data_IF_034194186869
#
_entry.id   IF_034194186869
#
_cell.length_a   1.000
_cell.length_b   1.000
_cell.length_c   1.000
_cell.angle_alpha   90.00
_cell.angle_beta   90.00
_cell.angle_gamma   90.00
#
_symmetry.space_group_name_H-M   'P 1'
#
loop_
_entity.id
_entity.type
_entity.pdbx_description
1 polymer ?
#
# COMPACT_ATOMS: atom_id res chain seq x y z
N UNK A 1 -14.02 -8.33 15.72
CA UNK A 1 -13.03 -7.46 15.24
C UNK A 1 -13.29 -6.02 14.84
N UNK A 2 -12.49 -5.01 15.71
CA UNK A 2 -12.74 -3.80 15.11
C UNK A 2 -12.85 -3.59 13.52
N UNK A 3 -13.60 -2.53 13.37
CA UNK A 3 -14.14 -2.26 12.10
C UNK A 3 -12.82 -0.74 12.06
N UNK A 4 -11.78 -1.84 11.15
CA UNK A 4 -10.67 -1.20 10.80
C UNK A 4 -10.82 -0.82 9.39
N UNK A 5 -9.76 0.84 9.17
CA UNK A 5 -10.34 1.34 8.03
C UNK A 5 -9.83 0.87 6.59
N UNK A 6 -9.80 -0.39 6.32
CA UNK A 6 -9.82 -0.91 5.34
C UNK A 6 -10.56 -0.86 3.87
N UNK A 7 -10.10 -0.89 2.81
CA UNK A 7 -10.76 -0.97 1.34
C UNK A 7 -10.95 -2.80 1.29
N UNK A 8 -10.03 -3.22 1.41
CA UNK A 8 -10.08 -4.95 1.17
C UNK A 8 -11.01 -5.59 2.42
N UNK A 9 -11.54 -6.82 2.15
CA UNK A 9 -11.98 -7.75 3.06
C UNK A 9 -11.23 -8.37 4.27
N UNK A 10 -10.99 -8.57 5.14
CA UNK A 10 -9.85 -8.54 6.10
C UNK A 10 -10.72 -10.67 6.21
N UNK A 11 -9.41 -11.27 6.01
CA UNK A 11 -9.99 -12.85 5.88
C UNK A 11 -8.80 -13.55 6.29
N UNK A 12 -8.00 -14.85 6.29
CA UNK A 12 -7.53 -15.93 7.03
C UNK A 12 -6.17 -15.19 6.46
N UNK A 13 -5.94 -14.96 5.34
CA UNK A 13 -4.03 -14.83 4.99
C UNK A 13 -3.78 -13.57 4.73
N UNK A 14 -5.03 -12.42 5.14
CA UNK A 14 -4.46 -11.34 5.41
C UNK A 14 -4.56 -10.74 6.91
N UNK A 15 -5.18 -11.15 8.31
CA UNK A 15 -5.74 -10.88 9.08
C UNK A 15 -4.32 -10.81 10.11
N UNK A 16 -2.95 -10.65 9.66
CA UNK A 16 -1.91 -10.65 9.84
C UNK A 16 -0.87 -10.83 9.37
N UNK A 17 0.07 -10.00 9.05
CA UNK A 17 1.30 -10.58 8.57
C UNK A 17 1.71 -10.27 6.96
N UNK A 18 -0.50 -9.56 6.22
CA UNK A 18 0.38 -9.26 4.99
C UNK A 18 0.77 -8.16 4.09
N UNK A 19 0.87 -7.85 3.25
CA UNK A 19 1.03 -6.50 2.30
C UNK A 19 0.33 -5.82 2.28
N UNK A 20 0.26 -4.15 3.03
CA UNK A 20 -0.37 -3.24 3.30
C UNK A 20 -0.29 -2.21 2.42
N UNK A 21 -1.08 -2.08 1.47
CA UNK A 21 -1.21 -0.84 0.42
C UNK A 21 -1.65 0.65 1.13
N UNK A 22 -0.92 1.54 1.49
CA UNK A 22 -1.23 2.82 1.86
C UNK A 22 -1.12 3.78 0.87
N UNK A 23 -2.46 4.20 0.52
CA UNK A 23 -2.36 6.01 0.00
C UNK A 23 -2.24 7.02 1.12
N UNK A 24 -2.21 8.23 0.67
CA UNK A 24 -2.10 9.38 1.55
C UNK A 24 -3.85 9.78 1.97
N UNK A 25 -4.60 9.46 1.44
CA UNK A 25 -5.66 10.32 1.34
C UNK A 25 -6.96 8.97 0.39
N UNK A 26 -8.45 9.34 0.88
CA UNK A 26 -9.36 9.12 -0.11
C UNK A 26 -9.20 10.00 -0.89
N UNK A 27 -9.25 9.69 -2.11
CA UNK A 27 -9.44 10.11 -3.80
C UNK A 27 -10.81 10.21 -3.25
N UNK A 28 -11.19 11.78 -3.60
CA UNK A 28 -12.36 12.36 -3.90
C UNK A 28 -12.84 12.72 -5.08
N UNK A 29 -13.00 12.89 -6.34
CA UNK A 29 -13.15 13.11 -7.34
C UNK A 29 -13.88 13.93 -7.97
N UNK A 30 -14.68 14.43 -8.56
CA UNK A 30 -15.63 15.95 -9.12
C UNK A 30 -16.99 14.95 -9.80
N UNK A 31 -15.91 13.36 -9.87
CA UNK A 31 -17.31 12.34 -10.16
C UNK A 31 -17.89 11.62 -8.62
N UNK A 32 -17.23 11.92 -8.04
CA UNK A 32 -17.49 11.38 -6.63
C UNK A 32 -18.32 12.64 -5.97
N UNK A 33 -17.66 13.83 -5.85
CA UNK A 33 -18.99 14.95 -5.82
C UNK A 33 -20.31 14.77 -5.81
N UNK A 34 -20.33 14.43 -7.61
CA UNK A 34 -21.59 15.03 -8.11
C UNK A 34 -22.47 13.57 -7.81
N UNK A 35 -22.12 12.43 -7.34
CA UNK A 35 -22.80 10.80 -7.19
C UNK A 35 -23.19 11.18 -5.94
N UNK A 36 -22.42 11.83 -5.10
CA UNK A 36 -22.79 12.19 -3.64
C UNK A 36 -24.05 13.24 -3.75
N UNK A 37 -24.08 14.04 -4.87
CA UNK A 37 -25.83 15.03 -4.64
C UNK A 37 -26.46 14.13 -5.32
N UNK A 38 -26.28 12.99 -5.99
CA UNK A 38 -27.20 12.31 -6.64
C UNK A 38 -27.64 10.90 -5.65
N UNK A 39 -27.47 11.02 -4.30
CA UNK A 39 -27.50 10.15 -3.19
C UNK A 39 -27.16 8.91 -3.15
N UNK A 40 -26.28 8.53 -4.04
CA UNK A 40 -25.73 7.09 -4.11
C UNK A 40 -24.99 6.78 -2.55
N UNK A 41 -26.09 6.04 -1.95
CA UNK A 41 -25.09 5.46 -0.55
C UNK A 41 -23.85 4.38 -1.01
N UNK A 42 -22.60 5.32 -0.73
CA UNK A 42 -21.40 4.58 -0.68
C UNK A 42 -21.06 3.75 0.06
N UNK A 43 -21.81 3.74 1.64
CA UNK A 43 -21.62 2.63 2.29
C UNK A 43 -21.33 1.13 1.58
N UNK A 44 -20.11 1.03 1.02
CA UNK A 44 -20.14 -0.36 -0.05
C UNK A 44 -20.17 -1.45 1.09
N UNK A 45 -20.86 -2.14 0.88
CA UNK A 45 -21.27 -3.47 1.50
C UNK A 45 -20.53 -4.46 1.41
N UNK A 46 -19.17 -4.49 0.20
CA UNK A 46 -19.22 -5.40 -0.92
C UNK A 46 -17.13 -5.42 -0.87
N UNK A 47 -16.32 -5.72 0.29
CA UNK A 47 -15.50 -5.64 0.30
C UNK A 47 -15.28 -7.12 -0.24
N UNK A 48 -13.59 -7.57 -1.04
CA UNK A 48 -13.19 -8.27 -1.54
C UNK A 48 -12.00 -7.92 -1.27
N UNK A 49 -10.85 -8.74 -2.02
CA UNK A 49 -9.40 -9.05 -1.59
C UNK A 49 -8.84 -7.79 -2.73
N UNK A 50 -7.91 -7.46 -2.90
CA UNK A 50 -7.38 -5.91 -3.23
C UNK A 50 -7.61 -5.95 -4.91
N UNK A 51 -7.19 -7.00 -5.75
CA UNK A 51 -7.39 -6.86 -6.72
C UNK A 51 -8.45 -7.85 -7.86
N UNK A 52 -9.96 -7.72 -6.80
CA UNK A 52 -10.73 -8.14 -7.33
C UNK A 52 -11.66 -7.10 -8.11
N UNK A 53 -11.64 -7.48 -9.40
CA UNK A 53 -12.18 -6.01 -10.50
C UNK A 53 -13.50 -5.98 -10.63
N UNK A 54 -14.70 -7.18 -10.05
CA UNK A 54 -15.91 -6.83 -9.66
C UNK A 54 -16.44 -5.63 -9.00
N UNK A 55 -15.45 -5.59 -7.63
CA UNK A 55 -15.49 -4.39 -6.67
C UNK A 55 -14.69 -3.29 -6.06
N UNK A 56 -13.55 -3.70 -7.03
CA UNK A 56 -12.68 -2.70 -6.93
C UNK A 56 -12.15 -1.79 -8.09
N UNK A 57 -12.57 -1.56 -9.09
CA UNK A 57 -12.28 -1.16 -10.35
C UNK A 57 -12.28 0.49 -10.28
N UNK A 58 -11.06 0.72 -10.41
CA UNK A 58 -10.69 2.20 -10.53
C UNK A 58 -8.99 2.28 -10.63
N UNK A 59 -8.89 3.77 -11.88
CA UNK A 59 -7.49 3.94 -12.02
C UNK A 59 -6.32 3.70 -10.84
N UNK A 60 -6.61 4.41 -9.68
CA UNK A 60 -5.80 4.18 -8.44
C UNK A 60 -4.86 2.49 -8.60
N UNK A 61 -6.05 2.14 -8.14
CA UNK A 61 -5.54 0.11 -8.06
C UNK A 61 -5.35 -0.44 -9.36
N UNK A 62 -5.63 0.03 -10.34
CA UNK A 62 -5.84 -0.43 -11.51
C UNK A 62 -4.21 -0.39 -11.90
N UNK A 63 -3.76 1.25 -11.44
CA UNK A 63 -2.34 0.97 -12.09
C UNK A 63 -1.04 0.50 -10.92
N UNK A 64 -1.59 0.20 -9.86
CA UNK A 64 -0.92 -0.72 -8.59
C UNK A 64 -0.82 -2.16 -9.07
N UNK A 65 -1.92 -2.53 -9.28
CA UNK A 65 -2.41 -3.87 -10.41
C UNK A 65 -1.00 -4.05 -11.75
N UNK A 66 -1.08 -3.11 -12.22
CA UNK A 66 -0.07 -3.16 -13.14
C UNK A 66 1.01 -2.92 -12.97
N UNK A 67 1.75 -2.25 -11.49
CA UNK A 67 2.85 -2.75 -11.26
C UNK A 67 3.47 -3.51 -11.05
N UNK A 68 2.63 -4.86 -10.14
CA UNK A 68 2.50 -6.46 -9.72
C UNK A 68 3.40 -6.63 -10.81
N UNK A 69 2.38 -7.10 -11.76
CA UNK A 69 3.07 -7.33 -13.06
C UNK A 69 4.69 -7.15 -13.62
N UNK A 70 4.54 -5.42 -13.97
CA UNK A 70 6.08 -5.13 -14.13
C UNK A 70 7.03 -5.65 -13.21
N UNK A 71 6.58 -5.86 -12.10
CA UNK A 71 8.07 -6.49 -11.03
C UNK A 71 7.48 -8.29 -10.77
N UNK A 72 6.84 -8.73 -12.10
CA UNK A 72 7.10 -10.58 -11.71
C UNK A 72 5.66 -11.13 -10.81
N UNK A 73 4.74 -10.14 -10.65
CA UNK A 73 3.93 -10.55 -10.09
C UNK A 73 2.08 -10.55 -10.24
N UNK A 74 2.29 -11.01 -11.56
CA UNK A 74 0.72 -11.07 -12.53
C UNK A 74 -0.38 -11.59 -10.89
N UNK A 75 -1.16 -10.67 -10.61
CA UNK A 75 -2.46 -10.44 -9.76
C UNK A 75 -3.59 -11.18 -10.39
N UNK A 76 -4.43 -12.10 -9.98
CA UNK A 76 -5.64 -11.98 -10.49
C UNK A 76 -6.97 -11.64 -10.35
N UNK A 77 -7.95 -11.51 -10.80
CA UNK A 77 -8.37 -10.19 -10.71
C UNK A 77 -9.95 -10.89 -10.80
N UNK A 78 -10.23 -11.74 -10.55
CA UNK A 78 -11.34 -12.71 -10.02
C UNK A 78 -11.28 -13.70 -9.11
N UNK A 79 -12.69 -14.06 -8.13
CA UNK A 79 -12.47 -14.40 -7.35
C UNK A 79 -12.18 -16.04 -7.44
N UNK A 80 -12.13 -16.57 -9.12
CA UNK A 80 -12.30 -17.91 -8.59
C UNK A 80 -10.33 -17.98 -9.02
N UNK A 81 -10.11 -16.83 -9.96
CA UNK A 81 -8.28 -16.85 -10.13
C UNK A 81 -7.61 -16.80 -8.43
N UNK A 82 -7.78 -15.81 -8.20
CA UNK A 82 -7.00 -15.39 -6.65
C UNK A 82 -6.41 -16.49 -6.06
N UNK A 83 -5.42 -16.38 -5.35
CA UNK A 83 -4.93 -17.71 -4.62
C UNK A 83 -4.66 -16.65 -3.49
N UNK A 84 -3.57 -17.35 -2.53
CA UNK A 84 -3.27 -17.38 -1.09
C UNK A 84 -2.56 -15.49 -1.18
N UNK A 85 -1.78 -15.33 -2.36
CA UNK A 85 -1.22 -13.83 -2.31
C UNK A 85 -1.73 -13.14 -2.43
N UNK A 86 -2.97 -12.82 -3.60
CA UNK A 86 -3.71 -11.83 -3.99
C UNK A 86 -5.03 -11.53 -2.72
N UNK A 87 -4.63 -12.60 -1.74
CA UNK A 87 -5.82 -12.30 -0.44
C UNK A 87 -4.70 -12.27 0.30
N UNK A 88 -3.60 -11.62 0.76
CA UNK A 88 -2.77 -11.39 1.49
C UNK A 88 -2.34 -9.91 1.42
N UNK A 89 -2.99 -8.83 0.38
CA UNK A 89 -3.01 -7.84 -0.31
C UNK A 89 -4.33 -7.06 0.70
N UNK A 90 -3.81 -5.77 1.51
CA UNK A 90 -4.83 -4.98 2.17
C UNK A 90 -4.54 -3.97 1.49
N UNK A 91 -5.96 -2.89 1.58
CA UNK A 91 -5.47 -1.19 0.87
C UNK A 91 -6.18 -0.73 2.40
N UNK A 92 -5.43 0.03 2.75
CA UNK A 92 -5.86 1.53 3.76
C UNK A 92 -5.45 2.72 2.98
N UNK A 93 -5.87 3.55 3.61
CA UNK A 93 -5.09 4.93 3.89
C UNK A 93 -4.59 5.77 5.08
N UNK A 94 -3.39 6.60 4.82
CA UNK A 94 -3.54 7.21 6.29
C UNK A 94 -4.15 8.63 6.84
N UNK A 95 -4.42 9.06 5.95
CA UNK A 95 -5.44 10.06 6.45
C UNK A 95 -6.71 9.88 5.86
N UNK A 96 -8.32 9.61 7.14
CA UNK A 96 -9.17 8.96 6.68
C UNK A 96 -10.30 9.96 6.28
N UNK A 97 -9.65 11.28 5.78
CA UNK A 97 -10.41 12.84 5.39
C UNK A 97 -10.39 12.26 3.65
N UNK A 98 -11.80 12.36 2.81
CA UNK A 98 -12.05 12.76 1.76
C UNK A 98 -11.22 13.98 1.49
N UNK A 99 -10.35 14.13 0.41
CA UNK A 99 -10.63 15.14 -0.71
C UNK A 99 -9.88 15.38 -1.71
N UNK A 100 -10.35 15.97 -2.49
CA UNK A 100 -9.91 16.21 -4.19
C UNK A 100 -8.41 16.32 -4.77
N UNK A 101 -7.78 16.90 -3.43
CA UNK A 101 -6.05 17.09 -3.32
C UNK A 101 -6.10 17.49 -2.26
N UNK A 102 -4.65 16.89 -1.90
CA UNK A 102 -3.84 17.62 -0.55
C UNK A 102 -3.15 19.30 -0.43
N UNK A 103 -3.53 20.19 -1.62
CA UNK A 103 -3.16 21.13 -2.44
C UNK A 103 -3.11 22.34 -1.37
N UNK A 104 -1.89 22.83 -0.59
CA UNK A 104 -1.87 23.52 0.46
C UNK A 104 -2.07 23.06 1.96
N UNK A 105 -2.08 21.85 2.01
CA UNK A 105 -1.90 21.34 3.36
C UNK A 105 -0.30 20.39 3.90
N UNK A 106 0.15 21.34 4.43
CA UNK A 106 1.02 20.20 4.84
C UNK A 106 0.96 19.10 5.31
N UNK A 107 1.08 17.98 3.94
CA UNK A 107 1.27 16.82 4.33
C UNK A 107 1.99 15.85 5.37
N UNK A 108 2.85 16.28 5.24
CA UNK A 108 4.11 15.34 6.48
C UNK A 108 3.42 15.82 7.80
N UNK A 109 2.89 17.16 8.46
CA UNK A 109 2.45 17.92 9.39
C UNK A 109 1.58 16.75 9.09
N UNK A 110 0.18 16.92 8.77
CA UNK A 110 -0.83 15.89 8.30
C UNK A 110 -0.63 14.90 9.12
N UNK A 111 0.39 13.99 8.26
CA UNK A 111 0.49 12.38 8.78
C UNK A 111 1.21 12.40 10.03
N UNK A 112 1.75 13.06 10.56
CA UNK A 112 1.87 13.21 11.81
C UNK A 112 0.67 13.27 13.05
N UNK A 113 0.20 14.44 12.82
CA UNK A 113 -1.06 14.84 13.77
C UNK A 113 -1.83 13.75 13.89
N UNK A 114 -2.27 12.99 12.52
CA UNK A 114 -3.34 12.28 12.48
C UNK A 114 -3.14 10.45 11.75
N UNK A 115 -1.63 10.12 13.22
CA UNK A 115 -1.30 8.79 12.62
C UNK A 115 -1.79 7.70 13.40
N UNK A 116 -3.19 7.85 14.19
CA UNK A 116 -3.30 7.11 15.25
C UNK A 116 -4.08 5.91 14.37
N UNK A 117 -5.22 6.14 13.78
CA UNK A 117 -5.63 5.25 12.98
C UNK A 117 -5.36 4.19 12.18
N UNK A 118 -4.12 4.78 11.25
CA UNK A 118 -2.88 4.32 10.53
C UNK A 118 -2.46 3.29 11.53
N UNK A 119 -1.80 3.88 12.67
CA UNK A 119 -1.23 2.58 13.31
C UNK A 119 -1.56 1.26 14.22
N UNK A 120 -3.28 1.83 14.56
CA UNK A 120 -3.94 0.98 14.66
C UNK A 120 -4.37 -0.33 14.49
N UNK A 121 -4.48 0.14 12.69
CA UNK A 121 -4.45 -0.78 11.76
C UNK A 121 -3.14 -1.72 11.58
N UNK A 122 -1.69 -1.12 11.72
CA UNK A 122 -0.91 -1.56 11.89
C UNK A 122 -0.47 -2.64 13.18
N UNK A 123 -0.97 -1.86 14.30
CA UNK A 123 -1.10 -2.62 15.19
C UNK A 123 -1.74 -4.08 15.26
N UNK A 124 -3.13 -4.28 14.61
CA UNK A 124 -4.03 -4.72 14.77
C UNK A 124 -3.50 -6.27 13.35
N UNK A 125 -3.09 -5.42 12.51
CA UNK A 125 -2.88 -6.61 10.98
C UNK A 125 -1.41 -6.87 11.04
N UNK A 126 -0.46 -6.22 12.18
CA UNK A 126 0.94 -6.52 12.19
C UNK A 126 1.84 -6.54 10.78
N UNK A 127 1.44 -5.77 8.93
CA UNK A 127 1.63 -6.17 7.70
C UNK A 127 3.27 -6.06 8.11
N UNK A 128 3.89 -7.47 7.36
CA UNK A 128 5.14 -7.67 6.89
C UNK A 128 5.76 -6.82 6.11
N UNK A 129 4.89 -6.44 5.51
CA UNK A 129 5.62 -5.29 4.55
C UNK A 129 4.31 -3.97 4.17
N UNK A 130 5.21 -2.96 4.03
CA UNK A 130 4.22 -1.53 3.64
C UNK A 130 4.63 -1.13 2.00
N UNK A 131 3.36 -0.78 1.44
CA UNK A 131 3.53 0.38 0.20
C UNK A 131 3.25 1.51 0.67
N UNK A 132 3.73 2.84 0.52
CA UNK A 132 3.59 3.74 1.15
C UNK A 132 3.18 4.26 -0.31
N UNK A 133 2.16 5.13 -1.08
CA UNK A 133 1.87 6.17 -2.25
C UNK A 133 2.31 7.40 -1.84
N UNK A 134 3.57 7.86 -1.50
CA UNK A 134 4.00 9.18 -1.18
C UNK A 134 5.09 8.80 -0.36
N UNK A 135 5.75 9.85 -0.22
CA UNK A 135 7.24 9.67 0.58
C UNK A 135 6.98 9.92 1.99
N UNK A 136 6.03 11.43 2.43
CA UNK A 136 5.22 11.86 3.26
C UNK A 136 4.60 10.72 4.59
N UNK A 137 3.96 9.75 4.12
CA UNK A 137 3.98 8.74 4.91
C UNK A 137 4.95 8.39 5.66
N UNK A 138 5.65 7.57 5.03
CA UNK A 138 7.52 7.05 5.05
C UNK A 138 8.39 8.13 6.09
N UNK A 139 8.12 9.11 5.86
CA UNK A 139 8.55 10.51 7.02
C UNK A 139 8.18 10.73 8.09
N UNK A 140 6.33 10.62 7.86
CA UNK A 140 6.29 10.55 9.33
C UNK A 140 6.62 9.32 9.98
N UNK A 141 6.33 8.24 9.27
CA UNK A 141 6.33 6.77 10.31
C UNK A 141 8.19 6.66 10.52
N UNK A 142 9.17 7.39 10.26
CA UNK A 142 10.40 7.53 10.67
C UNK A 142 10.80 8.52 11.56
N UNK A 143 9.64 9.43 11.99
CA UNK A 143 9.81 11.10 12.58
C UNK A 143 10.04 10.54 14.04
N UNK A 144 10.97 11.24 14.63
CA UNK A 144 11.14 11.08 16.45
C UNK A 144 9.68 10.89 16.76
N UNK A 145 8.80 11.93 16.46
CA UNK A 145 7.87 11.71 17.11
C UNK A 145 6.42 10.35 16.75
N UNK A 146 6.83 9.63 15.95
CA UNK A 146 5.96 8.24 15.72
C UNK A 146 7.21 7.12 15.94
N UNK A 147 8.40 7.28 16.14
CA UNK A 147 9.53 5.90 15.32
C UNK A 147 9.23 5.28 16.59
N UNK A 148 9.29 5.58 18.12
CA UNK A 148 9.01 5.07 19.18
C UNK A 148 7.51 4.18 19.08
N UNK A 149 6.64 4.55 18.50
CA UNK A 149 5.47 4.00 18.48
C UNK A 149 5.63 2.40 17.42
N UNK A 150 5.83 2.84 16.60
CA UNK A 150 6.29 1.99 15.15
C UNK A 150 7.26 1.11 15.53
N UNK A 151 7.97 1.13 16.36
CA UNK A 151 9.13 0.29 16.46
C UNK A 151 8.43 -0.43 17.92
N UNK A 152 7.46 -0.05 18.47
CA UNK A 152 6.87 -0.83 19.41
C UNK A 152 6.16 -1.83 18.88
N UNK A 153 5.84 -2.05 17.34
CA UNK A 153 4.82 -2.48 16.76
C UNK A 153 5.65 -3.72 15.97
N UNK A 154 6.49 -2.97 15.55
CA UNK A 154 7.74 -3.58 14.17
C UNK A 154 8.89 -4.34 15.05
N UNK A 155 9.25 -3.55 16.11
CA UNK A 155 10.80 -3.99 16.40
C UNK A 155 11.65 -2.65 16.11
N UNK A 156 13.11 -2.93 16.55
CA UNK A 156 13.65 -1.88 16.05
C UNK A 156 14.24 -1.86 14.20
N UNK A 157 13.93 -0.22 13.79
CA UNK A 157 14.33 0.54 13.09
C UNK A 157 15.91 -0.19 12.41
N UNK A 158 16.02 -1.09 11.56
CA UNK A 158 16.98 -1.28 11.36
C UNK A 158 17.91 -0.53 9.87
N UNK A 159 19.39 0.08 10.16
CA UNK A 159 19.61 0.94 9.42
C UNK A 159 18.75 2.31 8.71
N UNK A 160 19.47 3.30 8.02
CA UNK A 160 18.47 4.34 7.60
C UNK A 160 18.03 4.40 6.45
N UNK A 161 16.91 5.02 5.95
CA UNK A 161 16.14 4.73 4.66
C UNK A 161 17.36 5.24 3.40
N UNK A 162 17.00 4.02 2.55
CA UNK A 162 17.59 4.02 1.36
C UNK A 162 16.53 4.66 0.24
N UNK A 163 17.51 5.69 -0.75
CA UNK A 163 16.53 6.63 -1.03
C UNK A 163 16.97 6.15 -2.94
N UNK A 164 15.84 5.65 -3.69
CA UNK A 164 17.08 4.91 -4.82
C UNK A 164 15.96 6.01 -6.01
N UNK A 165 16.70 6.48 -7.18
CA UNK A 165 16.14 7.16 -8.19
C UNK A 165 17.20 7.15 -9.62
N UNK A 166 16.45 6.02 -10.83
CA UNK A 166 17.12 5.99 -11.96
C UNK A 166 16.98 7.03 -12.47
N UNK A 167 17.58 6.34 -13.68
CA UNK A 167 17.60 7.70 -15.14
C UNK A 167 17.18 6.11 -16.17
N UNK A 168 16.19 6.86 -16.54
CA UNK A 168 15.90 5.52 -17.93
C UNK A 168 15.05 6.48 -18.57
N UNK A 169 15.46 6.28 -20.28
CA UNK A 169 15.06 6.24 -21.12
C UNK A 169 13.67 5.67 -22.06
N UNK A 170 12.81 6.42 -22.80
CA UNK A 170 11.88 6.23 -23.41
C UNK A 170 11.82 6.37 -24.60
N UNK A 171 11.90 6.04 -26.06
CA UNK A 171 11.85 6.15 -27.35
C UNK A 171 12.85 7.56 -27.25
N UNK A 172 14.54 7.39 -26.66
CA UNK A 172 15.22 8.41 -26.76
C UNK A 172 14.88 9.71 -25.76
N UNK A 173 13.68 9.75 -25.13
CA UNK A 173 13.32 10.45 -24.17
C UNK A 173 13.92 10.65 -22.69
N UNK A 174 14.22 10.59 -21.81
CA UNK A 174 14.81 10.78 -20.28
C UNK A 174 13.45 11.05 -20.31
N UNK A 175 12.68 9.57 -19.00
CA UNK A 175 11.60 9.21 -18.49
C UNK A 175 11.55 10.39 -17.01
N UNK A 176 10.41 11.01 -16.90
CA UNK A 176 10.55 11.68 -15.48
C UNK A 176 11.02 10.69 -14.16
N UNK A 177 11.92 11.21 -13.57
CA UNK A 177 12.75 10.98 -12.22
C UNK A 177 11.78 10.38 -10.96
N UNK A 178 11.58 9.76 -10.66
CA UNK A 178 10.77 9.37 -9.00
C UNK A 178 11.85 9.02 -8.53
N UNK A 179 11.64 8.98 -6.77
CA UNK A 179 12.69 8.51 -5.51
C UNK A 179 11.47 7.25 -5.40
N UNK A 180 11.87 6.07 -4.84
CA UNK A 180 12.06 5.13 -4.04
C UNK A 180 12.62 5.16 -2.49
N UNK A 181 11.86 5.29 -1.70
CA UNK A 181 12.23 5.10 -0.61
C UNK A 181 12.21 3.74 0.33
N UNK A 182 13.26 2.83 0.76
CA UNK A 182 13.18 1.43 1.42
C UNK A 182 13.84 1.61 2.80
N UNK A 183 13.15 1.32 3.47
CA UNK A 183 13.79 1.08 5.62
C UNK A 183 12.59 -0.49 5.60
N UNK A 184 13.75 -0.61 6.85
CA UNK A 184 13.68 -1.91 7.42
C UNK A 184 12.95 -1.97 8.47
N UNK A 185 12.98 -2.41 9.46
CA UNK A 185 12.66 -2.72 10.90
C UNK A 185 12.67 -4.43 11.07
N UNK A 186 12.93 -4.58 12.36
CA UNK A 186 12.88 -6.27 12.18
C UNK A 186 11.83 -7.18 11.97
N UNK A 187 10.76 -6.75 12.15
CA UNK A 187 9.21 -7.25 11.46
C UNK A 187 8.72 -6.53 10.28
N UNK A 188 9.26 -5.48 9.84
CA UNK A 188 8.56 -5.01 8.82
C UNK A 188 9.17 -4.76 7.86
N UNK A 189 9.03 -4.58 6.26
CA UNK A 189 9.93 -3.80 5.54
C UNK A 189 8.49 -3.04 4.61
N UNK A 190 9.42 -1.35 4.88
CA UNK A 190 8.45 -0.53 3.81
C UNK A 190 8.83 0.26 2.96
N UNK A 191 8.25 0.32 2.15
CA UNK A 191 8.66 1.13 0.77
C UNK A 191 7.62 2.17 0.35
N UNK A 192 8.43 3.69 0.45
CA UNK A 192 7.84 4.41 -0.44
C UNK A 192 7.63 4.62 -1.80
N UNK A 193 6.37 4.52 -2.75
CA UNK A 193 6.82 4.67 -4.17
C UNK A 193 5.93 5.82 -4.50
N UNK A 194 6.14 6.34 -5.99
CA UNK A 194 5.43 7.35 -6.49
C UNK A 194 3.97 7.16 -6.73
N UNK A 195 3.36 8.41 -6.12
CA UNK A 195 1.58 8.17 -6.24
C UNK A 195 1.09 7.91 -7.47
N UNK A 196 0.31 6.64 -7.90
CA UNK A 196 0.01 6.18 -9.03
C UNK A 196 -0.57 6.99 -9.86
N UNK A 197 -1.47 8.07 -9.32
CA UNK A 197 -2.49 8.74 -10.05
C UNK A 197 -2.05 10.40 -10.07
N UNK A 198 -1.30 10.57 -9.15
CA UNK A 198 -1.14 11.87 -8.33
C UNK A 198 0.67 12.55 -9.42
N UNK A 199 1.71 11.59 -9.45
CA UNK A 199 2.91 12.01 -10.05
C UNK A 199 2.79 11.78 -11.62
N UNK A 200 2.25 13.04 -12.13
CA UNK A 200 2.18 12.84 -14.13
C UNK A 200 3.42 13.03 -14.50
N UNK A 201 3.59 12.03 -15.22
CA UNK A 201 4.36 11.32 -16.33
C UNK A 201 5.12 10.08 -15.60
N UNK A 202 4.41 9.15 -14.90
CA UNK A 202 5.27 7.91 -14.56
C UNK A 202 4.87 6.92 -15.74
N UNK A 203 6.35 6.69 -16.31
CA UNK A 203 6.08 5.86 -17.48
C UNK A 203 5.82 4.60 -16.90
N UNK A 204 5.79 3.27 -17.33
CA UNK A 204 5.71 2.31 -16.74
C UNK A 204 7.05 1.79 -16.93
N UNK A 205 7.91 2.09 -17.97
CA UNK A 205 9.33 1.22 -18.09
C UNK A 205 10.50 2.18 -16.72
N UNK A 206 9.77 3.21 -16.64
CA UNK A 206 10.22 3.76 -14.50
C UNK A 206 9.93 2.89 -13.78
N UNK A 207 9.04 2.25 -13.38
CA UNK A 207 8.99 1.31 -12.45
C UNK A 207 9.03 0.06 -12.90
N UNK A 208 8.85 -0.86 -13.63
CA UNK A 208 9.91 -1.39 -14.48
C UNK A 208 10.74 -1.90 -13.90
N UNK A 209 11.91 -0.72 -13.93
CA UNK A 209 13.19 -0.83 -14.01
C UNK A 209 13.72 -1.28 -12.28
N UNK A 210 12.79 -1.18 -11.40
CA UNK A 210 12.87 -1.15 -10.25
C UNK A 210 12.18 -2.73 -9.87
N UNK A 211 12.34 -3.63 -10.56
CA UNK A 211 11.46 -4.93 -10.72
C UNK A 211 12.73 -5.64 -10.00
N UNK A 212 14.28 -5.56 -9.59
CA UNK A 212 15.21 -6.50 -9.16
C UNK A 212 15.21 -5.52 -7.49
N UNK A 213 14.74 -4.60 -7.00
CA UNK A 213 14.15 -4.31 -5.86
C UNK A 213 13.32 -4.58 -5.40
N UNK A 214 11.77 -4.54 -5.64
CA UNK A 214 10.65 -4.27 -5.87
C UNK A 214 10.17 -6.09 -5.27
N UNK A 215 10.78 -7.19 -6.49
CA UNK A 215 10.52 -8.49 -6.32
C UNK A 215 11.61 -9.01 -5.28
N UNK A 216 12.42 -8.79 -4.98
CA UNK A 216 13.75 -9.17 -3.59
C UNK A 216 12.64 -8.79 -2.56
N UNK A 217 12.37 -7.86 -2.41
CA UNK A 217 11.42 -6.98 -0.98
C UNK A 217 9.94 -8.24 -1.38
N UNK A 218 9.28 -8.34 -2.03
CA UNK A 218 7.85 -9.40 -2.17
C UNK A 218 8.34 -10.68 -1.68
N UNK A 219 9.51 -11.04 -2.51
CA UNK A 219 9.77 -12.56 -2.67
C UNK A 219 10.28 -12.86 -0.68
N UNK A 220 10.83 -11.96 -0.27
CA UNK A 220 11.58 -12.59 0.89
C UNK A 220 10.05 -12.13 1.94
N UNK A 221 8.99 -11.53 1.93
CA UNK A 221 8.00 -11.48 2.60
C UNK A 221 7.15 -12.73 2.66
N UNK A 222 6.91 -12.85 1.10
CA UNK A 222 5.63 -14.09 0.45
C UNK A 222 6.43 -15.22 1.22
N UNK A 223 7.71 -15.63 1.04
CA UNK A 223 8.43 -17.01 1.39
C UNK A 223 8.13 -17.26 3.15
N UNK A 224 8.18 -16.05 3.56
CA UNK A 224 7.64 -15.83 4.95
C UNK A 224 6.41 -16.01 5.43
N UNK A 225 6.11 -15.12 4.96
CA UNK A 225 3.96 -15.35 4.71
C UNK A 225 3.11 -16.87 4.66
N UNK A 226 3.38 -17.03 3.32
CA UNK A 226 3.18 -18.49 2.74
C UNK A 226 3.20 -19.73 4.52
N UNK A 227 4.70 -20.10 4.82
CA UNK A 227 4.98 -20.55 5.56
C UNK A 227 3.87 -20.10 7.04
N UNK A 228 4.06 -19.67 7.32
CA UNK A 228 3.05 -19.21 8.55
C UNK A 228 1.29 -19.29 7.96
N UNK A 229 0.97 -19.14 7.05
CA UNK A 229 -0.27 -19.44 6.46
C UNK A 229 -0.30 -21.11 6.93
N UNK A 230 0.48 -21.45 5.60
CA UNK A 230 0.53 -23.13 5.88
C UNK A 230 0.27 -23.90 6.86
N UNK A 231 1.33 -23.23 8.15
CA UNK A 231 1.46 -23.96 9.56
C UNK A 231 0.07 -23.70 10.31
N UNK A 232 -0.51 -22.66 10.09
CA UNK A 232 -1.84 -22.00 10.61
C UNK A 232 -3.03 -23.31 9.98
N UNK A 233 -2.98 -23.24 8.82
CA UNK A 233 -3.82 -23.95 8.08
C UNK A 233 -3.83 -25.73 8.80
N UNK A 234 -2.40 -25.96 8.66
CA UNK A 234 -2.30 -27.72 10.21
C UNK A 234 -2.72 -27.56 11.21
N UNK A 235 -2.55 -26.46 11.84
CA UNK A 235 -2.95 -26.67 13.39
C UNK A 235 -4.45 -26.55 13.77
N UNK A 236 -5.27 -26.19 12.80
CA UNK A 236 -6.94 -25.86 12.62
C UNK A 236 -7.46 -26.85 11.87
N UNK A 237 -6.90 -28.23 11.32
CA UNK A 237 -7.44 -29.47 10.79
C UNK A 237 -6.94 -30.81 11.61
#
# INVERSE_FOLDING_TARGET
MEDLPVHTRIIEENREGGLLLCGINHGYSKHDERQDATGIDRSDSHKSFFSDSEVNDYPFRNKIVSWFDLWGYELARSKRLAGRFERSIIQTNWLQTCSNNVRGVNTQRACIEEHKSFLETCSALKPGIIFFFGQEPLWAFTSPALSPKVETIFGARTGEIQWLQKTIYYNGKRCTRFRFGFQQYERLAVVALPHPTGARGIASDYIAAFKPEMSKIIDVWWAKHEETLTRRSRATG
#
